data_IF_951012335463
#
_entry.id   IF_951012335463
#
_cell.length_a   1.000
_cell.length_b   1.000
_cell.length_c   1.000
_cell.angle_alpha   90.00
_cell.angle_beta   90.00
_cell.angle_gamma   90.00
#
_symmetry.space_group_name_H-M   'P 1'
#
loop_
_entity.id
_entity.type
_entity.pdbx_description
1 polymer ?
#
# COMPACT_ATOMS: atom_id res chain seq x y z
N UNK A 1 -10.18 -33.21 -8.71
CA UNK A 1 -10.03 -32.01 -9.24
C UNK A 1 -8.74 -31.27 -8.73
N UNK A 2 -7.92 -30.94 -9.31
CA UNK A 2 -6.85 -30.00 -8.71
C UNK A 2 -7.12 -28.61 -8.62
N UNK A 3 -7.41 -28.26 -7.20
CA UNK A 3 -7.32 -26.50 -6.82
C UNK A 3 -6.02 -26.07 -7.60
N UNK A 4 -5.93 -25.61 -8.75
CA UNK A 4 -4.70 -24.74 -9.26
C UNK A 4 -5.12 -23.43 -8.72
N UNK A 5 -4.74 -22.79 -7.77
CA UNK A 5 -4.62 -21.31 -7.37
C UNK A 5 -4.63 -20.58 -8.62
N UNK A 6 -5.80 -20.14 -8.48
CA UNK A 6 -5.66 -18.88 -9.62
C UNK A 6 -4.85 -17.57 -9.77
N UNK A 7 -3.68 -17.49 -10.16
CA UNK A 7 -2.49 -16.66 -10.15
C UNK A 7 -3.64 -15.16 -9.39
N UNK A 8 -3.21 -14.51 -8.71
CA UNK A 8 -3.32 -13.85 -7.84
C UNK A 8 -3.45 -12.28 -8.59
N UNK A 9 -5.21 -11.76 -8.47
CA UNK A 9 -5.63 -10.62 -9.67
C UNK A 9 -4.70 -9.40 -9.47
N UNK A 10 -3.94 -9.46 -8.72
CA UNK A 10 -3.17 -8.83 -7.99
C UNK A 10 -1.59 -8.58 -7.99
N UNK A 11 -0.74 -7.63 -7.96
CA UNK A 11 0.80 -7.67 -8.04
C UNK A 11 1.14 -7.41 -6.36
N UNK A 12 2.20 -8.22 -6.33
CA UNK A 12 2.59 -8.27 -4.89
C UNK A 12 4.03 -7.23 -5.30
N UNK A 13 3.44 -6.06 -4.70
CA UNK A 13 4.95 -4.86 -4.01
C UNK A 13 4.89 -4.91 -2.73
N UNK A 14 6.31 -5.12 -2.22
CA UNK A 14 7.59 -4.52 -1.26
C UNK A 14 7.23 -3.10 -1.11
N UNK A 15 6.63 -2.51 0.16
CA UNK A 15 6.64 -1.16 0.19
C UNK A 15 7.31 -0.26 0.07
N UNK A 16 9.24 -0.88 0.42
CA UNK A 16 10.42 -0.42 0.49
C UNK A 16 10.61 0.44 -1.25
N UNK A 17 9.81 -0.94 -2.31
CA UNK A 17 10.82 -1.15 -3.81
C UNK A 17 9.51 0.41 -4.33
N UNK A 18 8.35 0.66 -3.64
CA UNK A 18 7.72 1.85 -4.05
C UNK A 18 8.49 2.97 -3.97
N UNK A 19 9.39 3.24 -2.73
CA UNK A 19 10.52 4.34 -2.00
C UNK A 19 11.19 4.44 -3.60
N UNK A 20 12.32 3.23 -3.06
CA UNK A 20 13.63 2.85 -4.49
C UNK A 20 13.24 3.41 -5.32
N UNK A 21 11.84 3.04 -6.76
CA UNK A 21 11.36 3.73 -7.38
C UNK A 21 10.95 4.74 -7.63
N UNK A 22 10.99 5.29 -6.38
CA UNK A 22 10.69 7.10 -6.07
C UNK A 22 11.81 7.75 -6.45
N UNK A 23 12.95 7.16 -5.76
CA UNK A 23 14.79 7.48 -5.58
C UNK A 23 15.10 7.67 -6.90
N UNK A 24 14.44 6.60 -8.03
CA UNK A 24 14.95 6.86 -9.26
C UNK A 24 14.54 7.43 -10.32
N UNK A 25 13.05 7.44 -10.29
CA UNK A 25 12.16 8.33 -11.49
C UNK A 25 12.00 9.16 -11.08
N UNK A 26 11.63 9.20 -9.76
CA UNK A 26 10.64 10.34 -9.06
C UNK A 26 9.16 10.59 -8.89
N UNK A 27 8.21 10.99 -9.08
CA UNK A 27 6.89 11.68 -9.10
C UNK A 27 6.48 10.33 -9.82
N UNK A 28 7.49 10.03 -10.81
CA UNK A 28 6.69 8.66 -12.22
C UNK A 28 6.44 7.76 -11.68
N UNK A 29 7.52 7.30 -10.04
CA UNK A 29 6.84 6.29 -9.48
C UNK A 29 5.01 6.50 -8.40
N UNK A 30 5.04 7.10 -8.33
CA UNK A 30 4.08 7.60 -7.70
C UNK A 30 2.91 7.57 -8.72
N UNK A 31 2.90 7.94 -9.74
CA UNK A 31 1.91 7.49 -11.03
C UNK A 31 1.72 6.48 -11.20
N UNK A 32 2.70 6.28 -11.69
CA UNK A 32 2.65 4.50 -11.94
C UNK A 32 2.06 3.04 -10.88
N UNK A 33 2.67 3.63 -9.59
CA UNK A 33 1.69 2.55 -8.26
C UNK A 33 0.68 3.28 -7.82
N UNK A 34 0.23 4.41 -8.78
CA UNK A 34 -1.23 5.12 -7.65
C UNK A 34 -2.35 4.74 -9.08
N UNK A 35 -1.77 4.46 -10.13
CA UNK A 35 -3.27 4.80 -11.56
C UNK A 35 -3.24 3.56 -12.00
N UNK A 36 -2.27 1.84 -11.79
CA UNK A 36 -2.24 1.31 -12.84
C UNK A 36 -2.89 0.22 -11.93
N UNK A 37 -3.11 -1.23 -12.63
CA UNK A 37 -3.33 -2.67 -12.00
C UNK A 37 -3.88 -2.76 -10.69
N UNK A 38 -4.02 -3.93 -10.25
CA UNK A 38 -4.47 -4.18 -8.68
C UNK A 38 -3.10 -4.49 -7.91
N UNK A 39 -3.26 -3.88 -6.94
CA UNK A 39 -1.47 -4.05 -6.18
C UNK A 39 -1.56 -4.48 -4.69
N UNK A 40 -0.89 -5.33 -4.35
CA UNK A 40 -0.62 -5.31 -2.77
C UNK A 40 0.36 -4.75 -2.28
N UNK A 41 0.30 -3.98 -1.68
CA UNK A 41 1.78 -3.51 -0.79
C UNK A 41 1.85 -4.08 0.49
N UNK A 42 3.17 -4.28 0.51
CA UNK A 42 3.41 -5.92 1.17
C UNK A 42 4.59 -5.04 2.13
N UNK A 43 4.65 -5.07 3.54
CA UNK A 43 4.86 -4.33 4.59
C UNK A 43 4.50 -3.03 4.40
N UNK A 44 3.51 -2.55 4.70
CA UNK A 44 3.14 -0.74 4.37
C UNK A 44 3.55 -0.61 6.01
N UNK A 45 4.58 0.73 5.43
CA UNK A 45 4.03 1.26 7.17
C UNK A 45 5.88 1.38 7.57
N UNK A 46 6.93 0.67 6.85
CA UNK A 46 8.30 0.45 7.30
C UNK A 46 8.94 1.05 6.25
N UNK A 47 8.77 1.19 5.19
CA UNK A 47 9.21 1.74 3.92
C UNK A 47 10.31 2.98 4.47
N UNK A 48 11.38 3.45 4.15
CA UNK A 48 12.27 4.92 4.20
C UNK A 48 11.23 5.96 3.80
N UNK A 49 11.39 6.53 3.85
CA UNK A 49 11.04 8.24 3.20
C UNK A 49 12.03 8.34 1.98
N UNK A 50 10.99 8.42 0.83
CA UNK A 50 11.48 8.61 -0.49
C UNK A 50 12.40 10.24 -0.47
N UNK A 51 13.21 10.56 -1.37
CA UNK A 51 13.84 11.68 -0.98
C UNK A 51 14.01 11.82 -3.28
N UNK A 52 14.39 12.97 -3.43
CA UNK A 52 13.78 13.53 -4.70
C UNK A 52 14.44 15.07 -4.69
N UNK A 53 15.50 15.12 -4.93
CA UNK A 53 16.22 16.00 -5.35
C UNK A 53 16.29 16.67 -4.24
N UNK A 54 16.47 16.33 -2.99
CA UNK A 54 16.93 16.41 -1.68
C UNK A 54 15.56 16.87 -0.59
N UNK A 55 14.52 16.82 -1.37
CA UNK A 55 13.29 17.00 -1.03
C UNK A 55 12.68 15.64 -0.53
N UNK A 56 12.01 15.29 0.88
CA UNK A 56 11.31 14.49 1.53
C UNK A 56 10.16 14.25 1.26
N UNK A 57 9.77 12.91 1.04
CA UNK A 57 8.45 12.85 0.47
C UNK A 57 7.83 11.37 1.31
N UNK A 58 6.75 11.42 1.55
CA UNK A 58 6.11 10.06 2.17
C UNK A 58 5.22 9.98 0.88
N UNK A 59 6.38 8.98 -0.07
CA UNK A 59 5.85 8.22 -1.27
C UNK A 59 4.29 7.22 -1.27
N UNK A 60 4.90 6.51 -0.64
CA UNK A 60 3.72 5.71 -0.01
C UNK A 60 2.00 6.02 0.26
N UNK A 61 2.15 7.54 1.36
CA UNK A 61 0.82 8.16 1.53
C UNK A 61 0.52 8.87 0.43
N UNK A 62 1.55 9.15 -0.72
CA UNK A 62 0.70 10.07 -1.99
C UNK A 62 0.06 8.60 -3.21
N UNK A 63 0.59 7.82 -2.98
CA UNK A 63 0.38 6.64 -3.59
C UNK A 63 -0.98 5.69 -3.08
N UNK A 64 -1.14 5.84 -2.18
CA UNK A 64 -2.47 5.47 -1.27
C UNK A 64 -3.52 6.84 -1.58
N UNK A 65 -3.40 7.83 -1.76
CA UNK A 65 -4.36 9.01 -2.15
C UNK A 65 -4.47 8.57 -4.06
N UNK A 66 -3.61 8.67 -4.58
CA UNK A 66 -3.94 8.44 -6.07
C UNK A 66 -4.77 7.33 -5.71
N UNK A 67 -4.80 6.07 -5.57
CA UNK A 67 -5.17 4.52 -5.19
C UNK A 67 -6.77 4.93 -4.65
N UNK A 68 -7.30 5.63 -3.76
CA UNK A 68 -8.20 5.85 -3.46
C UNK A 68 -9.05 6.79 -4.14
N UNK A 69 -8.58 8.19 -4.92
CA UNK A 69 -8.97 8.43 -6.49
C UNK A 69 -9.37 7.80 -7.82
N UNK A 70 -7.90 6.59 -7.52
CA UNK A 70 -8.75 5.69 -8.44
C UNK A 70 -9.94 4.70 -8.55
N UNK A 71 -10.08 4.49 -7.13
CA UNK A 71 -11.06 3.17 -6.10
C UNK A 71 -12.32 3.87 -6.69
N UNK A 72 -12.34 5.45 -5.89
CA UNK A 72 -14.09 6.17 -6.49
C UNK A 72 -13.74 6.45 -7.99
N UNK A 73 -13.27 6.70 -8.88
CA UNK A 73 -13.15 6.96 -10.64
C UNK A 73 -13.64 5.70 -10.92
N UNK A 74 -13.46 4.43 -10.42
CA UNK A 74 -12.97 3.04 -11.28
C UNK A 74 -14.59 2.20 -10.82
N UNK A 75 -15.23 2.88 -9.70
CA UNK A 75 -16.60 2.58 -8.89
C UNK A 75 -16.14 0.91 -8.19
N UNK A 76 -14.81 1.18 -7.60
CA UNK A 76 -14.83 0.03 -6.79
C UNK A 76 -14.24 -1.06 -7.64
N UNK A 77 -13.47 -1.06 -9.19
CA UNK A 77 -13.41 -1.92 -9.62
C UNK A 77 -11.83 -2.70 -9.49
N UNK A 78 -10.95 -1.56 -9.31
CA UNK A 78 -10.03 -1.69 -9.40
C UNK A 78 -9.53 -1.99 -7.60
N UNK A 79 -8.97 -2.93 -7.42
CA UNK A 79 -8.57 -3.41 -5.38
C UNK A 79 -6.75 -2.85 -5.17
N UNK A 80 -7.01 -2.61 -4.14
CA UNK A 80 -5.65 -1.90 -3.00
C UNK A 80 -5.92 -2.95 -2.03
N UNK A 81 -4.72 -3.60 -2.20
CA UNK A 81 -4.39 -4.92 -0.77
C UNK A 81 -3.10 -4.11 -0.30
N UNK A 82 -3.26 -4.34 1.16
CA UNK A 82 -2.08 -4.28 1.95
C UNK A 82 -1.73 -4.97 2.47
N UNK A 83 -0.61 -5.44 3.29
CA UNK A 83 -0.20 -6.29 4.88
C UNK A 83 0.47 -5.21 5.55
N UNK A 84 0.73 -5.01 6.88
CA UNK A 84 0.74 -4.42 7.62
C UNK A 84 1.50 -5.07 9.10
N UNK A 85 2.28 -4.56 10.02
CA UNK A 85 2.87 -4.83 10.83
C UNK A 85 2.76 -3.99 12.18
N UNK A 86 2.19 -2.69 11.69
CA UNK A 86 1.32 -1.58 12.30
C UNK A 86 0.10 -1.85 12.89
N UNK A 87 0.24 -0.84 13.85
CA UNK A 87 -1.15 -0.60 14.31
C UNK A 87 -1.91 0.59 13.66
N UNK A 88 -3.01 0.88 13.93
CA UNK A 88 -4.20 1.77 13.25
C UNK A 88 -3.34 3.41 13.88
N UNK A 89 -2.93 3.57 15.24
CA UNK A 89 -2.06 4.84 15.62
C UNK A 89 -0.75 4.95 14.88
N UNK A 90 -0.17 4.07 14.99
CA UNK A 90 1.60 3.96 14.20
C UNK A 90 1.28 4.16 12.92
N UNK A 91 0.13 3.99 12.16
CA UNK A 91 -0.02 4.14 10.86
C UNK A 91 -0.65 5.67 10.66
N UNK A 92 -0.78 5.91 11.37
CA UNK A 92 -1.49 7.52 11.48
C UNK A 92 -0.30 8.59 11.84
N UNK A 93 0.43 8.09 12.26
CA UNK A 93 1.50 8.74 13.27
C UNK A 93 2.43 9.14 11.67
N UNK A 94 2.97 7.92 11.06
CA UNK A 94 3.47 7.83 9.80
C UNK A 94 2.86 8.67 8.18
N UNK A 95 1.91 8.30 8.69
CA UNK A 95 1.10 9.07 6.98
C UNK A 95 0.10 10.05 7.13
N UNK A 96 -0.07 10.79 8.52
CA UNK A 96 -1.13 11.63 8.61
C UNK A 96 -2.38 11.26 8.62
N UNK A 97 -3.39 11.99 9.29
CA UNK A 97 -4.72 12.03 9.46
C UNK A 97 -5.45 11.79 8.41
N UNK A 98 -4.86 12.54 7.20
CA UNK A 98 -5.53 12.51 6.43
C UNK A 98 -5.86 11.16 5.25
N UNK A 99 -4.57 10.59 5.03
CA UNK A 99 -4.27 9.33 4.78
C UNK A 99 -4.88 8.14 5.36
N UNK A 100 -4.69 8.27 6.62
CA UNK A 100 -5.68 7.38 7.62
C UNK A 100 -6.86 7.25 7.10
N UNK A 101 -7.78 8.44 7.22
CA UNK A 101 -9.30 8.72 7.18
C UNK A 101 -9.43 8.31 5.64
N UNK A 102 -9.03 8.00 4.68
CA UNK A 102 -8.95 7.39 2.85
C UNK A 102 -8.68 6.28 3.34
N UNK A 103 -7.64 5.66 3.83
CA UNK A 103 -7.49 4.10 4.33
C UNK A 103 -8.57 3.38 4.75
N UNK A 104 -9.17 4.08 5.96
CA UNK A 104 -10.56 3.59 6.47
C UNK A 104 -11.37 3.50 5.46
N UNK A 105 -11.63 4.09 4.18
CA UNK A 105 -12.55 3.96 3.22
C UNK A 105 -11.92 2.84 1.86
N UNK A 106 -11.08 3.11 1.92
CA UNK A 106 -10.00 2.17 0.77
C UNK A 106 -10.33 0.42 1.04
N UNK A 107 -10.40 0.35 2.67
CA UNK A 107 -9.43 -1.05 3.44
C UNK A 107 -10.68 -1.78 3.75
N UNK A 108 -10.96 -2.89 3.94
CA UNK A 108 -11.73 -3.46 4.85
C UNK A 108 -10.62 -4.34 5.97
N UNK A 109 -10.34 -3.71 7.34
CA UNK A 109 -9.49 -4.21 8.12
C UNK A 109 -9.83 -5.62 8.75
N UNK A 110 -8.70 -6.48 8.38
CA UNK A 110 -8.55 -7.89 8.69
C UNK A 110 -7.33 -7.73 9.89
N UNK A 111 -7.52 -7.83 11.26
CA UNK A 111 -6.38 -7.95 12.31
C UNK A 111 -6.42 -9.73 13.13
N UNK A 112 -5.04 -10.10 12.90
CA UNK A 112 -5.31 -11.37 13.53
C UNK A 112 -4.52 -11.06 15.28
N UNK A 113 -5.02 -12.13 16.25
CA UNK A 113 -4.82 -11.81 17.29
C UNK A 113 -2.94 -11.86 17.51
N UNK A 114 -2.73 -11.64 18.58
CA UNK A 114 -1.01 -11.65 19.48
C UNK A 114 -0.88 -13.14 19.26
N UNK A 115 -1.46 -14.25 19.51
CA UNK A 115 -1.85 -15.30 20.25
C UNK A 115 -1.61 -15.96 18.26
N UNK A 116 -2.14 -15.73 17.44
CA UNK A 116 -2.42 -16.48 16.35
C UNK A 116 -0.81 -17.13 15.98
N UNK A 117 -0.94 -18.41 15.26
CA UNK A 117 0.07 -19.38 15.09
C UNK A 117 0.36 -18.42 14.28
N UNK A 118 2.18 -18.60 13.54
CA UNK A 118 2.35 -18.12 12.29
C UNK A 118 2.22 -19.41 11.59
N UNK A 119 2.78 -19.36 9.99
CA UNK A 119 2.48 -20.22 9.40
C UNK A 119 3.35 -21.35 9.00
N UNK A 120 4.46 -20.09 9.72
CA UNK A 120 5.72 -20.88 9.07
C UNK A 120 6.50 -21.66 10.41
N UNK A 121 5.87 -22.26 11.48
CA UNK A 121 5.81 -23.13 12.17
C UNK A 121 4.86 -24.47 12.25
#
# INVERSE_FOLDING_TARGET
PCIVPSQPAYEMIPSRNVTFSFNHIGYKAITDYGDSKSFCFDDLGVEPAGRFYGKDCNVLGEVLLSRYDLYLKTKRKIKTHATTNLNAEELEERYGNRVRSRMRELFNLIAFEKTSNDKRI
#
